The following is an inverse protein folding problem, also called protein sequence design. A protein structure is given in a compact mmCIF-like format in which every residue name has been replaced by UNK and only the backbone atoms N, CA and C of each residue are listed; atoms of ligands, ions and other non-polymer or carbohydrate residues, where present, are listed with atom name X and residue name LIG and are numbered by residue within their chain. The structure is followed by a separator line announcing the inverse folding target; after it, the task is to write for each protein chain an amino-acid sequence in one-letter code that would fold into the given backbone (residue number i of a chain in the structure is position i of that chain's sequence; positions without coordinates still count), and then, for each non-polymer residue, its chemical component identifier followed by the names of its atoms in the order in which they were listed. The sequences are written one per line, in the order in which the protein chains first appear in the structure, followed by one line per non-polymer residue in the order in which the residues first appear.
data_IF_532892305539
#
_entry.id   IF_532892305539
#
_cell.length_a   1.000
_cell.length_b   1.000
_cell.length_c   1.000
_cell.angle_alpha   90.00
_cell.angle_beta   90.00
_cell.angle_gamma   90.00
#
_symmetry.space_group_name_H-M   'P 1'
#
loop_
_entity.id
_entity.type
_entity.pdbx_description
1 polymer ?
#
# COMPACT_ATOMS: atom_id res chain seq x y z
N UNK A 1 -21.32 23.65 -9.53
CA UNK A 1 -21.04 23.83 -8.26
C UNK A 1 -19.70 23.48 -7.55
N UNK A 2 -18.96 22.96 -8.14
CA UNK A 2 -17.87 21.35 -7.91
C UNK A 2 -16.17 21.76 -7.32
N UNK A 3 -15.80 23.16 -6.94
CA UNK A 3 -14.05 23.76 -7.13
C UNK A 3 -14.03 24.76 -6.31
N UNK A 4 -15.00 24.97 -4.93
CA UNK A 4 -14.39 25.91 -3.91
C UNK A 4 -14.14 25.44 -2.46
N UNK A 5 -13.72 24.38 -2.43
CA UNK A 5 -13.43 23.96 -0.68
C UNK A 5 -11.55 23.54 -0.95
N UNK A 6 -11.04 23.74 -2.47
CA UNK A 6 -9.37 23.64 -1.84
C UNK A 6 -8.95 24.42 -1.04
N UNK A 7 -8.88 25.64 -0.93
CA UNK A 7 -7.93 26.82 -0.24
C UNK A 7 -7.47 26.12 1.49
N UNK A 8 -8.70 26.05 2.49
CA UNK A 8 -8.71 25.64 3.46
C UNK A 8 -7.97 24.17 3.71
N UNK A 9 -8.06 23.32 3.24
CA UNK A 9 -7.13 21.88 2.91
C UNK A 9 -5.96 22.07 2.79
N UNK A 10 -5.26 23.05 2.53
CA UNK A 10 -3.76 23.37 1.88
C UNK A 10 -3.18 23.53 3.22
N UNK A 11 -3.57 24.23 4.14
CA UNK A 11 -3.01 24.63 5.71
C UNK A 11 -2.99 23.53 6.51
N UNK A 12 -3.90 22.21 6.60
CA UNK A 12 -3.49 21.14 6.98
C UNK A 12 -1.67 20.61 6.37
N UNK A 13 -0.52 20.22 7.20
CA UNK A 13 0.67 19.48 6.65
C UNK A 13 0.35 18.60 5.35
N UNK A 14 -0.43 18.08 5.10
CA UNK A 14 -0.45 16.75 4.26
C UNK A 14 -1.53 17.28 3.01
N UNK A 15 -0.80 17.41 2.03
CA UNK A 15 -1.42 17.45 0.42
C UNK A 15 -2.45 15.91 0.11
N UNK A 16 -3.24 16.01 -1.05
CA UNK A 16 -4.07 15.17 -1.19
C UNK A 16 -3.34 14.04 -1.93
N UNK A 17 -2.29 14.52 -2.58
CA UNK A 17 -1.04 13.39 -3.18
C UNK A 17 -0.31 12.44 -2.48
N UNK A 18 -0.27 13.71 -0.93
CA UNK A 18 0.89 12.60 0.08
C UNK A 18 -0.37 11.47 0.98
N UNK A 19 -1.41 12.60 0.92
CA UNK A 19 -2.53 11.06 1.46
C UNK A 19 -2.66 9.72 0.49
N UNK A 20 -2.82 10.10 -0.44
CA UNK A 20 -3.17 8.71 -1.76
C UNK A 20 -1.80 7.66 -1.70
N UNK A 21 -0.27 8.38 -1.70
CA UNK A 21 1.07 7.78 -1.38
C UNK A 21 1.16 7.06 0.01
N UNK A 22 0.70 7.68 1.13
CA UNK A 22 0.67 7.13 2.48
C UNK A 22 -0.78 6.19 2.74
N UNK A 23 -2.13 6.27 1.72
CA UNK A 23 -2.94 5.24 1.91
C UNK A 23 -2.07 3.92 0.91
N UNK A 24 -1.76 3.94 0.22
CA UNK A 24 -0.94 2.74 -0.62
C UNK A 24 0.06 1.77 -0.04
N UNK A 25 0.90 2.99 0.77
CA UNK A 25 2.05 2.18 1.64
C UNK A 25 1.15 1.63 2.65
N UNK A 26 -0.26 2.06 3.19
CA UNK A 26 -0.39 1.20 4.49
C UNK A 26 -0.77 -0.41 4.41
N UNK A 27 -0.44 -0.53 2.35
CA UNK A 27 -1.05 -1.73 2.40
C UNK A 27 0.46 -2.70 2.48
N UNK A 28 1.11 -1.94 2.27
CA UNK A 28 3.20 -2.94 1.85
C UNK A 28 3.17 -3.13 3.58
N UNK A 29 3.11 -1.74 4.32
CA UNK A 29 3.77 -2.00 5.38
C UNK A 29 2.36 -1.42 7.05
N UNK A 30 2.84 -1.32 8.17
CA UNK A 30 2.31 -0.75 9.34
C UNK A 30 2.46 0.54 9.38
N UNK A 31 1.66 2.05 9.46
CA UNK A 31 2.02 3.19 9.36
C UNK A 31 1.96 3.29 10.99
N UNK A 32 3.20 4.13 11.09
CA UNK A 32 3.20 4.86 12.15
C UNK A 32 1.96 5.32 13.19
N UNK A 33 2.08 5.81 14.44
CA UNK A 33 1.02 6.23 14.78
C UNK A 33 0.87 7.99 14.38
N UNK A 34 1.85 8.88 14.04
CA UNK A 34 1.61 10.13 13.44
C UNK A 34 1.34 10.06 11.96
N UNK A 35 1.33 9.29 11.30
CA UNK A 35 1.35 8.84 9.78
C UNK A 35 -0.53 8.70 9.77
N UNK A 36 -0.70 7.88 10.72
CA UNK A 36 -2.16 7.00 10.51
C UNK A 36 -3.05 8.67 11.15
N UNK A 37 -2.82 9.05 12.03
CA UNK A 37 -3.46 10.46 12.49
C UNK A 37 -3.87 11.53 11.36
N UNK A 38 -2.30 11.73 10.72
CA UNK A 38 -2.68 12.57 9.63
C UNK A 38 -3.72 12.49 8.62
N UNK A 39 -3.47 10.70 8.04
CA UNK A 39 -4.43 10.14 7.18
C UNK A 39 -5.67 10.33 7.85
N UNK A 40 -5.78 10.12 9.02
CA UNK A 40 -7.63 10.43 9.26
C UNK A 40 -7.43 11.84 9.49
N UNK A 41 -7.20 13.01 10.30
CA UNK A 41 -7.59 14.33 9.93
C UNK A 41 -7.89 14.66 8.65
N UNK A 42 -6.94 14.30 7.62
CA UNK A 42 -7.52 15.09 6.25
C UNK A 42 -8.28 14.15 5.45
N UNK A 43 -8.53 13.12 5.64
CA UNK A 43 -9.74 12.14 4.94
C UNK A 43 -11.39 12.67 5.84
N UNK A 44 -11.26 13.12 6.92
CA UNK A 44 -12.77 13.81 7.50
C UNK A 44 -12.60 14.86 6.79
N UNK A 45 -11.49 15.89 6.60
CA UNK A 45 -11.92 17.40 6.06
C UNK A 45 -11.65 16.89 4.25
N UNK A 46 -11.66 15.98 3.77
CA UNK A 46 -11.67 15.93 2.45
C UNK A 46 -12.22 15.08 1.98
N UNK A 47 -13.52 15.38 1.34
CA UNK A 47 -14.26 14.43 0.91
C UNK A 47 -13.96 13.69 -0.26
N UNK A 48 -12.48 13.75 -1.10
CA UNK A 48 -12.16 13.67 -2.42
C UNK A 48 -11.36 12.05 -1.63
N UNK A 49 -10.62 12.73 -0.72
CA UNK A 49 -9.42 11.35 -0.16
C UNK A 49 -10.09 10.44 1.17
N UNK A 50 -11.14 10.73 1.30
CA UNK A 50 -12.39 10.37 2.11
C UNK A 50 -12.40 8.71 1.98
N UNK A 51 -12.88 8.56 0.95
CA UNK A 51 -13.12 6.94 0.33
C UNK A 51 -11.97 6.28 -0.03
N UNK A 52 -10.49 6.87 -0.68
CA UNK A 52 -9.90 6.25 -1.11
C UNK A 52 -9.38 5.02 -0.72
N UNK A 53 -9.20 4.92 0.85
CA UNK A 53 -8.49 3.55 1.79
C UNK A 53 -9.54 2.52 1.14
N UNK A 54 -10.48 3.01 1.36
CA UNK A 54 -11.86 1.57 1.44
C UNK A 54 -11.38 0.81 -0.35
N UNK A 55 -11.23 2.12 -1.16
CA UNK A 55 -11.13 2.01 -2.30
C UNK A 55 -9.98 1.00 -2.89
N UNK A 56 -8.78 1.29 -1.98
CA UNK A 56 -7.53 -0.06 -2.41
C UNK A 56 -7.97 -0.96 -2.05
N UNK A 57 -8.42 -1.27 0.02
CA UNK A 57 -8.82 -2.44 0.64
C UNK A 57 -9.89 -3.27 -0.35
N UNK A 58 -11.02 -2.84 -1.54
CA UNK A 58 -11.42 -3.52 -2.36
C UNK A 58 -10.38 -3.75 -3.24
N UNK A 59 -9.84 -3.44 -4.31
CA UNK A 59 -8.73 -3.31 -4.86
C UNK A 59 -8.11 -4.73 -4.79
N UNK A 60 -7.40 -4.98 -3.16
CA UNK A 60 -6.49 -5.99 -2.08
C UNK A 60 -7.70 -7.27 -2.36
N UNK A 61 -8.58 -6.66 -1.89
CA UNK A 61 -9.37 -8.31 -1.66
C UNK A 61 -10.11 -8.78 -3.11
N UNK A 62 -10.10 -7.94 -4.32
CA UNK A 62 -10.31 -8.78 -5.29
C UNK A 62 -9.01 -8.79 -5.98
N UNK A 63 -8.40 -8.77 -5.94
CA UNK A 63 -6.86 -9.35 -6.58
C UNK A 63 -6.58 -10.66 -6.28
N UNK A 64 -6.67 -10.93 -4.45
CA UNK A 64 -6.70 -12.16 -4.09
C UNK A 64 -7.80 -13.14 -3.84
N UNK A 65 -9.12 -12.63 -4.09
CA UNK A 65 -9.96 -13.61 -4.87
C UNK A 65 -9.56 -14.15 -6.18
N UNK A 66 -9.15 -13.29 -7.26
CA UNK A 66 -8.57 -13.70 -8.45
C UNK A 66 -8.12 -14.83 -8.38
N UNK A 67 -6.51 -15.00 -7.43
CA UNK A 67 -5.80 -14.88 -7.46
C UNK A 67 -5.60 -16.61 -6.91
N UNK A 68 -7.28 -16.26 -6.44
CA UNK A 68 -7.76 -17.88 -6.15
C UNK A 68 -8.63 -18.81 -7.32
N UNK A 69 -9.07 -18.08 -8.19
CA UNK A 69 -9.68 -18.15 -9.27
C UNK A 69 -8.98 -18.94 -10.00
N UNK A 70 -7.66 -18.71 -10.39
CA UNK A 70 -6.47 -18.99 -11.73
C UNK A 70 -6.19 -20.58 -11.24
N UNK A 71 -6.80 -21.36 -10.12
CA UNK A 71 -5.90 -22.42 -9.76
C UNK A 71 -6.99 -23.21 -9.13
N UNK A 72 -7.88 -23.72 -10.23
CA UNK A 72 -8.48 -25.10 -9.38
C UNK A 72 -7.88 -26.05 -8.69
N UNK A 73 -6.64 -25.66 -7.68
CA UNK A 73 -6.29 -26.73 -7.06
C UNK A 73 -6.22 -25.90 -5.96
N UNK A 74 -6.61 -26.44 -4.71
CA UNK A 74 -5.82 -25.65 -3.20
C UNK A 74 -4.93 -24.91 -3.22
N UNK A 75 -4.66 -23.66 -2.34
CA UNK A 75 -3.44 -23.29 -2.26
C UNK A 75 -2.60 -23.78 -1.21
N UNK A 76 -2.14 -25.30 -1.48
CA UNK A 76 -1.23 -25.30 -0.64
C UNK A 76 0.00 -23.76 -0.44
N UNK A 77 0.34 -24.11 1.33
CA UNK A 77 1.01 -23.12 1.58
C UNK A 77 2.22 -23.29 0.73
N UNK A 78 1.95 -21.65 -0.28
CA UNK A 78 3.28 -21.45 -1.60
C UNK A 78 4.35 -21.60 -0.46
N UNK A 79 4.85 -22.60 -0.18
CA UNK A 79 6.69 -23.24 0.20
C UNK A 79 7.37 -22.67 -1.32
N UNK A 80 7.95 -21.69 -1.40
CA UNK A 80 8.46 -21.08 -2.96
C UNK A 80 9.50 -22.65 -3.15
N UNK A 81 9.53 -23.34 -4.69
CA UNK A 81 10.11 -24.39 -4.58
C UNK A 81 12.11 -24.01 -3.83
N UNK A 82 12.21 -25.07 -3.62
CA UNK A 82 13.92 -24.56 -2.65
C UNK A 82 14.90 -24.28 -3.98
N UNK A 83 14.89 -24.64 -5.36
CA UNK A 83 15.38 -24.03 -6.34
C UNK A 83 15.34 -22.40 -6.49
N UNK A 84 14.09 -21.91 -6.36
CA UNK A 84 13.20 -20.34 -6.60
C UNK A 84 13.96 -19.97 -5.45
N UNK A 85 13.93 -20.51 -4.07
CA UNK A 85 14.63 -19.94 -2.85
C UNK A 85 15.66 -19.59 -2.63
N UNK A 86 16.54 -20.21 -3.19
CA UNK A 86 18.00 -20.66 -3.78
C UNK A 86 18.44 -19.57 -4.39
N UNK A 87 17.88 -18.85 -5.38
CA UNK A 87 17.94 -18.04 -6.68
C UNK A 87 17.60 -16.48 -5.66
N UNK A 88 16.77 -16.62 -4.96
CA UNK A 88 16.03 -15.14 -4.55
C UNK A 88 17.72 -14.99 -3.27
N UNK A 89 17.97 -15.99 -2.39
CA UNK A 89 18.89 -15.70 -1.16
C UNK A 89 19.77 -15.28 -2.15
N UNK A 90 20.33 -15.81 -3.10
CA UNK A 90 21.75 -15.81 -3.86
C UNK A 90 21.86 -14.32 -4.92
N UNK A 91 20.69 -13.65 -4.98
CA UNK A 91 20.19 -12.23 -5.18
C UNK A 91 20.73 -11.12 -4.18
N UNK A 92 20.16 -11.22 -3.11
CA UNK A 92 19.94 -10.60 -2.14
C UNK A 92 20.88 -10.44 -1.16
N UNK A 93 22.39 -11.86 -1.40
CA UNK A 93 23.47 -11.34 -0.36
C UNK A 93 24.57 -11.02 -1.29
N UNK A 94 24.41 -10.61 -2.87
CA UNK A 94 25.51 -10.37 -3.95
C UNK A 94 24.71 -8.77 -3.58
N UNK A 95 23.44 -8.12 -3.64
CA UNK A 95 23.01 -6.79 -3.38
C UNK A 95 23.74 -6.11 -2.18
N UNK A 96 23.67 -7.18 -0.91
CA UNK A 96 23.92 -6.74 0.70
C UNK A 96 25.77 -6.52 0.43
N UNK A 97 26.57 -6.87 -0.17
CA UNK A 97 28.19 -6.82 -1.02
C UNK A 97 28.61 -5.54 -1.56
N UNK A 98 27.32 -5.50 -2.47
CA UNK A 98 27.46 -4.22 -3.27
C UNK A 98 27.43 -2.86 -2.66
N UNK A 99 26.71 -3.02 -1.58
CA UNK A 99 26.47 -1.54 -0.74
C UNK A 99 27.45 -1.33 0.40
N UNK A 100 28.48 -2.31 0.28
CA UNK A 100 29.52 -1.93 1.58
C UNK A 100 31.11 -2.03 1.40
N UNK A 101 30.91 -1.44 -0.20
CA UNK A 101 32.61 -1.08 -0.84
C UNK A 101 32.00 0.62 -1.51
#
# INVERSE_FOLDING_TARGET
MLWAMCPALKLMGMSCRHFAKLSSERLDRPLTASEALRLRFHGLMCHVCRPLPRQFENLRRLTRCCGQHSHNEAPAPAELPPEAREKIQAALTHESESADS
#
